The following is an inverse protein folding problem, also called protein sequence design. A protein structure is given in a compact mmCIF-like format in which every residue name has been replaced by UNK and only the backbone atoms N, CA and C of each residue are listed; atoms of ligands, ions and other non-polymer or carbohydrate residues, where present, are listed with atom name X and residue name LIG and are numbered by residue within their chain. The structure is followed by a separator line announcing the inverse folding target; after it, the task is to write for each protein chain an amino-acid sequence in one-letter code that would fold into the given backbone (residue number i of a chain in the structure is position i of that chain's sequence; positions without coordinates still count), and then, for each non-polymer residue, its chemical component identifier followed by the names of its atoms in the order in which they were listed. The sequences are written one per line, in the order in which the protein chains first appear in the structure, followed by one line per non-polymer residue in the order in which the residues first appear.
data_IF_712805447896
#
_entry.id   IF_712805447896
#
_cell.length_a   1.000
_cell.length_b   1.000
_cell.length_c   1.000
_cell.angle_alpha   90.00
_cell.angle_beta   90.00
_cell.angle_gamma   90.00
#
_symmetry.space_group_name_H-M   'P 1'
#
loop_
_entity.id
_entity.type
_entity.pdbx_description
1 polymer ?
#
# COMPACT_ATOMS: atom_id res chain seq x y z
N UNK A 1 0.79 -20.91 31.39
CA UNK A 1 -0.16 -21.18 31.15
C UNK A 1 -0.80 -21.63 29.42
N UNK A 2 -1.30 -22.64 29.21
CA UNK A 2 -1.27 -22.98 27.98
C UNK A 2 -1.96 -22.69 27.05
N UNK A 3 -2.27 -21.33 26.20
CA UNK A 3 -3.11 -20.99 25.58
C UNK A 3 -3.32 -22.28 24.06
N UNK A 4 -4.50 -22.42 24.32
CA UNK A 4 -5.17 -23.54 23.09
C UNK A 4 -5.41 -22.97 22.22
N UNK A 5 -4.77 -22.78 21.10
CA UNK A 5 -5.40 -22.62 19.82
C UNK A 5 -6.16 -23.51 19.61
N UNK A 6 -7.73 -22.66 19.59
CA UNK A 6 -8.58 -23.39 18.93
C UNK A 6 -8.80 -23.18 17.64
N UNK A 7 -8.41 -24.48 16.62
CA UNK A 7 -8.13 -24.83 15.33
C UNK A 7 -9.52 -24.61 14.58
N UNK A 8 -10.66 -24.70 14.86
CA UNK A 8 -11.86 -24.64 14.21
C UNK A 8 -12.22 -23.63 13.56
N UNK A 9 -11.82 -23.91 12.54
CA UNK A 9 -12.47 -23.13 11.25
C UNK A 9 -13.64 -24.10 10.68
N UNK A 10 -14.17 -24.04 11.48
CA UNK A 10 -15.65 -24.78 11.37
C UNK A 10 -16.46 -23.62 10.44
N UNK A 11 -16.13 -23.92 8.86
CA UNK A 11 -17.46 -23.21 8.22
C UNK A 11 -18.43 -22.60 8.78
N UNK A 12 -18.09 -20.90 8.84
CA UNK A 12 -18.62 -20.12 8.29
C UNK A 12 -19.58 -20.16 6.94
N UNK A 13 -20.59 -20.18 6.83
CA UNK A 13 -21.52 -19.74 6.02
C UNK A 13 -20.48 -19.22 4.90
N UNK A 14 -20.36 -19.23 3.65
CA UNK A 14 -19.75 -18.77 2.31
C UNK A 14 -20.82 -17.86 1.77
N UNK A 15 -20.92 -16.56 2.52
CA UNK A 15 -21.46 -15.41 1.52
C UNK A 15 -21.36 -15.96 0.03
N UNK A 16 -22.39 -15.78 -1.07
CA UNK A 16 -22.94 -16.18 -2.07
C UNK A 16 -21.82 -14.77 -2.76
N UNK A 17 -21.15 -15.42 -3.75
CA UNK A 17 -20.48 -14.21 -4.33
C UNK A 17 -21.06 -13.25 -5.03
N UNK A 18 -20.80 -12.10 -5.27
CA UNK A 18 -21.77 -11.59 -6.12
C UNK A 18 -20.93 -11.43 -7.17
N UNK A 19 -22.00 -11.55 -8.77
CA UNK A 19 -21.75 -11.36 -9.79
C UNK A 19 -21.65 -10.15 -10.04
N UNK A 20 -22.16 -9.20 -9.66
CA UNK A 20 -22.28 -7.60 -9.84
C UNK A 20 -20.92 -7.00 -9.87
N UNK A 21 -20.37 -6.09 -10.74
CA UNK A 21 -19.16 -5.14 -10.47
C UNK A 21 -19.12 -4.33 -9.46
N UNK A 22 -18.10 -3.90 -9.03
CA UNK A 22 -17.89 -3.16 -7.83
C UNK A 22 -17.71 -1.17 -8.96
N UNK A 23 -18.21 -0.54 -8.45
CA UNK A 23 -17.60 1.02 -8.81
C UNK A 23 -16.68 1.78 -8.06
N UNK A 24 -15.88 0.74 -7.31
CA UNK A 24 -15.19 1.26 -6.06
C UNK A 24 -14.03 1.35 -7.30
N UNK A 25 -12.97 2.01 -7.47
CA UNK A 25 -11.91 2.10 -8.18
C UNK A 25 -11.80 2.29 -9.46
N UNK A 26 -13.23 2.66 -10.06
CA UNK A 26 -13.69 3.22 -11.60
C UNK A 26 -13.05 4.83 -11.00
N UNK A 27 -12.25 5.12 -12.39
CA UNK A 27 -12.34 7.14 -12.37
C UNK A 27 -13.74 7.35 -13.03
N UNK A 28 -14.07 8.69 -12.73
CA UNK A 28 -15.40 9.51 -13.50
C UNK A 28 -15.49 9.04 -14.85
N UNK A 29 -14.70 8.99 -16.07
CA UNK A 29 -14.85 8.51 -16.71
C UNK A 29 -15.58 6.96 -16.93
N UNK A 30 -15.03 6.26 -16.40
CA UNK A 30 -15.26 4.88 -16.43
C UNK A 30 -16.40 4.74 -15.54
N UNK A 31 -16.54 5.55 -14.46
CA UNK A 31 -18.18 5.42 -13.69
C UNK A 31 -19.05 5.56 -14.68
N UNK A 32 -18.69 6.82 -15.67
CA UNK A 32 -20.00 7.39 -16.74
C UNK A 32 -20.22 6.22 -17.59
N UNK A 33 -19.20 5.30 -18.62
CA UNK A 33 -18.97 4.64 -19.09
C UNK A 33 -19.86 3.23 -18.54
N UNK A 34 -19.49 3.19 -17.24
CA UNK A 34 -20.43 1.52 -16.44
C UNK A 34 -21.37 2.21 -16.83
N UNK A 35 -22.12 3.45 -16.38
CA UNK A 35 -23.95 3.75 -16.03
C UNK A 35 -24.46 4.10 -17.63
N UNK A 36 -23.51 4.44 -18.24
CA UNK A 36 -24.52 3.92 -19.51
C UNK A 36 -25.02 2.80 -20.47
N UNK A 37 -23.36 2.04 -20.60
CA UNK A 37 -23.62 0.73 -20.37
C UNK A 37 -24.59 -0.05 -19.93
N UNK A 38 -24.65 -0.09 -18.86
CA UNK A 38 -25.59 -0.73 -17.59
C UNK A 38 -27.43 0.01 -18.16
N UNK A 39 -27.34 0.84 -18.91
CA UNK A 39 -28.66 1.22 -19.24
C UNK A 39 -29.77 1.97 -18.07
N UNK A 40 -28.43 2.69 -17.11
CA UNK A 40 -28.94 3.38 -16.08
C UNK A 40 -28.93 4.83 -16.31
N UNK A 41 -28.41 5.60 -17.00
CA UNK A 41 -28.04 6.59 -17.71
C UNK A 41 -27.79 7.05 -19.18
N UNK A 42 -28.26 8.19 -19.36
CA UNK A 42 -28.27 8.41 -20.92
C UNK A 42 -26.83 8.80 -21.34
N UNK A 43 -26.58 9.38 -22.22
CA UNK A 43 -24.99 9.43 -22.55
C UNK A 43 -25.19 11.28 -21.75
N UNK A 44 -26.13 11.88 -21.84
CA UNK A 44 -26.32 13.50 -21.77
C UNK A 44 -26.10 13.24 -20.40
N UNK A 45 -26.70 12.23 -19.20
CA UNK A 45 -26.76 12.39 -17.47
C UNK A 45 -25.66 12.05 -17.51
N UNK A 46 -24.71 11.13 -17.62
CA UNK A 46 -23.54 9.82 -17.43
C UNK A 46 -22.62 10.73 -16.70
N UNK A 47 -22.59 11.74 -17.45
CA UNK A 47 -21.09 12.71 -16.45
C UNK A 47 -21.43 13.28 -14.98
N UNK A 48 -22.73 13.89 -15.12
CA UNK A 48 -23.58 14.10 -14.36
C UNK A 48 -23.67 12.98 -12.70
N UNK A 49 -24.51 12.32 -13.44
CA UNK A 49 -24.75 11.20 -12.56
C UNK A 49 -22.97 10.61 -12.14
N UNK A 50 -21.94 9.83 -12.88
CA UNK A 50 -20.59 10.02 -12.56
C UNK A 50 -20.14 10.63 -11.39
N UNK A 51 -20.38 11.73 -11.60
CA UNK A 51 -19.79 13.16 -10.40
C UNK A 51 -20.84 13.03 -8.95
N UNK A 52 -21.88 12.67 -8.96
CA UNK A 52 -22.94 12.29 -7.87
C UNK A 52 -22.12 11.14 -7.15
N UNK A 53 -22.13 9.86 -7.69
CA UNK A 53 -21.85 8.63 -7.37
C UNK A 53 -20.40 8.65 -7.06
N UNK A 54 -19.43 9.23 -7.59
CA UNK A 54 -17.91 9.76 -7.12
C UNK A 54 -17.44 10.56 -5.93
N UNK A 55 -18.79 11.80 -5.66
CA UNK A 55 -18.89 12.29 -4.11
C UNK A 55 -19.68 11.36 -2.80
N UNK A 56 -20.32 10.36 -3.15
CA UNK A 56 -20.80 9.57 -2.20
C UNK A 56 -19.70 8.23 -2.31
N UNK A 57 -19.17 7.80 -3.07
CA UNK A 57 -18.01 6.98 -2.70
C UNK A 57 -16.79 7.00 -1.80
N UNK A 58 -16.18 8.77 -2.06
CA UNK A 58 -15.04 9.12 -1.89
C UNK A 58 -15.10 9.85 -0.81
N UNK A 59 -16.31 11.07 -0.60
CA UNK A 59 -16.10 12.16 0.18
C UNK A 59 -16.82 11.56 1.66
N UNK A 60 -17.91 10.98 1.32
CA UNK A 60 -18.99 10.59 2.22
C UNK A 60 -18.66 9.01 2.77
N UNK A 61 -18.15 7.67 1.83
CA UNK A 61 -17.97 6.66 1.47
C UNK A 61 -19.01 5.23 2.06
N UNK A 62 -19.92 5.94 1.43
CA UNK A 62 -20.91 5.10 1.58
C UNK A 62 -20.95 3.80 1.16
N UNK A 63 -21.69 2.57 1.51
CA UNK A 63 -21.47 1.11 1.14
C UNK A 63 -23.27 0.96 0.64
N UNK A 64 -23.81 1.79 0.91
CA UNK A 64 -25.47 1.74 0.23
C UNK A 64 -25.84 2.79 -0.84
N UNK A 65 -26.36 2.21 -1.52
CA UNK A 65 -26.84 3.21 -2.76
C UNK A 65 -28.29 4.07 -2.17
N UNK A 66 -29.12 3.15 -1.08
CA UNK A 66 -30.05 3.89 -0.94
C UNK A 66 -29.93 5.00 0.17
N UNK A 67 -29.03 5.65 0.78
CA UNK A 67 -28.28 6.81 1.08
C UNK A 67 -28.06 7.79 0.50
N UNK A 68 -27.75 7.53 -0.89
CA UNK A 68 -27.56 8.69 -2.22
C UNK A 68 -29.02 9.68 -1.84
N UNK A 69 -29.20 10.87 -1.59
CA UNK A 69 -30.58 11.65 -1.11
C UNK A 69 -30.66 12.54 -2.40
N UNK A 70 -28.94 12.93 -3.39
CA UNK A 70 -29.13 13.26 -4.17
C UNK A 70 -29.47 12.47 -5.72
N UNK A 71 -29.99 11.46 -5.66
CA UNK A 71 -29.95 10.36 -6.57
C UNK A 71 -31.68 9.96 -6.18
N UNK A 72 -32.31 9.94 -7.68
CA UNK A 72 -33.63 9.45 -7.81
C UNK A 72 -33.63 8.26 -6.90
N UNK A 73 -34.86 7.82 -6.57
CA UNK A 73 -35.19 6.53 -6.22
C UNK A 73 -35.07 5.41 -7.01
N UNK A 74 -35.81 5.53 -8.26
CA UNK A 74 -35.99 4.32 -9.42
C UNK A 74 -34.13 4.41 -9.68
N UNK A 75 -33.67 5.56 -10.17
CA UNK A 75 -31.77 5.10 -10.25
C UNK A 75 -31.28 4.54 -9.12
N UNK A 76 -31.36 4.83 -7.58
CA UNK A 76 -30.90 4.26 -6.68
C UNK A 76 -30.88 2.47 -6.97
N UNK A 77 -32.43 1.89 -7.05
CA UNK A 77 -33.12 0.39 -7.46
C UNK A 77 -31.76 -0.28 -8.42
N UNK A 78 -31.53 0.44 -9.63
CA UNK A 78 -31.04 0.34 -10.46
C UNK A 78 -29.68 -0.44 -9.96
N UNK A 79 -29.17 0.90 -9.59
CA UNK A 79 -27.71 0.68 -9.24
C UNK A 79 -27.42 -0.13 -8.22
N UNK A 80 -28.53 -0.61 -7.86
CA UNK A 80 -28.27 -1.78 -6.27
C UNK A 80 -27.98 -2.91 -7.20
N UNK A 81 -29.33 -3.03 -7.92
CA UNK A 81 -29.75 -4.02 -8.81
C UNK A 81 -28.44 -4.50 -10.01
N UNK A 82 -27.70 -3.54 -10.25
CA UNK A 82 -26.41 -3.89 -11.21
C UNK A 82 -25.46 -3.88 -10.12
N UNK A 83 -25.00 -3.08 -9.42
CA UNK A 83 -23.73 -2.67 -8.85
C UNK A 83 -23.20 -3.05 -7.66
N UNK A 84 -22.36 -3.56 -6.95
CA UNK A 84 -21.94 -3.36 -5.44
C UNK A 84 -21.00 -2.09 -5.47
N UNK A 85 -20.95 -1.76 -3.68
CA UNK A 85 -20.25 -0.85 -3.22
C UNK A 85 -18.98 -1.42 -2.45
N UNK A 86 -18.38 -2.17 -2.83
CA UNK A 86 -17.35 -3.28 -1.79
C UNK A 86 -16.74 -2.35 -0.90
N UNK A 87 -16.48 -3.62 0.34
CA UNK A 87 -15.13 -3.42 1.01
C UNK A 87 -14.50 -4.87 1.22
N UNK A 88 -13.07 -4.68 1.73
CA UNK A 88 -12.87 -5.93 2.28
C UNK A 88 -13.23 -6.73 3.26
N UNK A 89 -13.75 -7.69 3.44
CA UNK A 89 -13.67 -8.63 4.74
C UNK A 89 -12.76 -8.17 5.91
N UNK A 90 -13.04 -8.03 7.45
CA UNK A 90 -11.86 -7.65 7.78
C UNK A 90 -11.42 -9.21 8.69
N UNK A 91 -10.59 -10.11 8.03
CA UNK A 91 -10.59 -11.05 9.27
C UNK A 91 -9.71 -10.82 10.08
N UNK A 92 -8.80 -9.89 10.20
CA UNK A 92 -8.58 -9.60 11.74
C UNK A 92 -8.05 -8.63 11.98
N UNK A 93 -8.31 -7.52 13.40
CA UNK A 93 -7.43 -6.36 13.27
C UNK A 93 -6.92 -6.15 15.10
N UNK A 94 -5.59 -5.99 14.63
CA UNK A 94 -4.57 -5.82 16.01
C UNK A 94 -4.36 -4.45 16.15
N UNK A 95 -4.34 -3.75 17.19
CA UNK A 95 -3.54 -2.55 17.75
C UNK A 95 -2.94 -3.00 18.65
N UNK A 96 -1.33 -2.17 18.13
CA UNK A 96 -0.05 -2.39 18.82
C UNK A 96 -0.39 -1.26 20.29
N UNK A 97 0.94 -1.42 21.87
CA UNK A 97 1.13 -0.46 22.26
C UNK A 97 1.40 0.69 21.85
N UNK A 98 1.98 0.78 20.64
CA UNK A 98 1.92 2.30 20.11
C UNK A 98 0.81 3.07 19.43
N UNK A 99 -0.19 2.09 19.63
CA UNK A 99 -1.39 3.06 18.52
C UNK A 99 -1.27 2.32 17.34
N UNK A 100 -0.28 2.13 16.77
CA UNK A 100 0.06 1.03 15.42
C UNK A 100 -1.27 0.16 15.29
N UNK A 101 -2.17 0.04 14.07
CA UNK A 101 -3.09 -0.78 13.66
C UNK A 101 -2.97 -1.67 12.58
N UNK A 102 -3.09 -3.21 12.75
CA UNK A 102 -2.90 -4.01 12.00
C UNK A 102 -4.33 -4.43 11.44
N UNK A 103 -4.65 -4.47 10.00
CA UNK A 103 -5.54 -4.97 9.91
C UNK A 103 -5.07 -6.05 8.87
N UNK A 104 -6.12 -7.33 8.50
CA UNK A 104 -5.78 -8.42 7.67
C UNK A 104 -7.15 -8.49 7.07
N UNK A 105 -7.13 -7.93 5.62
CA UNK A 105 -8.21 -7.82 4.67
C UNK A 105 -8.38 -9.23 3.54
N UNK A 106 -9.06 -9.42 3.90
CA UNK A 106 -9.77 -10.33 2.45
C UNK A 106 -10.40 -10.25 1.69
N UNK A 107 -10.27 -10.15 0.43
CA UNK A 107 -10.57 -9.58 -1.38
C UNK A 107 -11.20 -11.18 -1.59
N UNK A 108 -12.65 -11.05 -2.15
CA UNK A 108 -12.30 -12.26 -3.11
C UNK A 108 -11.92 -11.84 -4.68
N UNK A 109 -11.96 -12.73 -5.65
CA UNK A 109 -11.24 -12.15 -6.93
C UNK A 109 -12.63 -12.10 -7.69
N UNK A 110 -13.26 -11.09 -8.18
CA UNK A 110 -14.06 -10.91 -9.19
C UNK A 110 -14.24 -10.82 -10.37
N UNK A 111 -13.08 -11.46 -11.20
CA UNK A 111 -12.98 -12.04 -12.28
C UNK A 111 -13.36 -13.31 -12.08
N UNK A 112 -12.46 -14.06 -11.33
CA UNK A 112 -12.28 -15.88 -10.76
C UNK A 112 -13.14 -16.01 -9.39
N UNK A 113 -14.46 -15.86 -9.52
CA UNK A 113 -15.01 -16.02 -8.02
C UNK A 113 -15.20 -17.04 -7.74
N UNK A 114 -14.65 -18.30 -8.19
CA UNK A 114 -14.79 -19.76 -7.57
C UNK A 114 -13.47 -19.90 -7.05
N UNK A 115 -12.07 -18.81 -7.13
CA UNK A 115 -10.95 -18.87 -6.43
C UNK A 115 -10.93 -18.84 -5.34
N UNK A 116 -10.04 -19.44 -4.35
CA UNK A 116 -9.98 -18.52 -2.79
C UNK A 116 -10.05 -17.30 -2.47
N UNK A 117 -10.82 -16.51 -1.55
CA UNK A 117 -10.12 -15.87 -1.38
C UNK A 117 -8.86 -15.14 -1.14
N UNK A 118 -8.36 -13.96 -1.40
CA UNK A 118 -6.89 -13.42 -0.73
C UNK A 118 -7.02 -12.74 0.19
N UNK A 119 -5.72 -12.80 0.77
CA UNK A 119 -5.66 -11.77 1.87
C UNK A 119 -4.35 -10.42 1.85
N UNK A 120 -4.82 -9.67 2.40
CA UNK A 120 -3.14 -8.88 2.50
C UNK A 120 -3.40 -7.92 3.77
N UNK A 121 -2.11 -7.28 4.24
CA UNK A 121 -2.47 -6.76 5.36
C UNK A 121 -2.57 -5.43 5.26
N UNK A 122 -2.99 -4.10 5.91
CA UNK A 122 -2.71 -3.06 6.11
C UNK A 122 -2.16 -2.86 7.45
N UNK A 123 -1.43 -1.57 7.74
CA UNK A 123 -1.04 -0.77 8.57
C UNK A 123 -0.96 0.80 9.12
N UNK A 124 -1.98 0.89 9.77
CA UNK A 124 -2.26 2.73 9.95
C UNK A 124 -1.08 3.04 11.30
N UNK A 125 -0.07 3.73 11.22
CA UNK A 125 0.74 4.17 11.92
C UNK A 125 0.16 5.68 12.48
N UNK A 126 -0.16 5.93 13.46
CA UNK A 126 -0.43 6.83 13.68
C UNK A 126 0.63 7.87 14.82
N UNK A 127 0.50 9.14 14.55
CA UNK A 127 1.32 10.46 15.09
C UNK A 127 0.82 11.45 15.83
N UNK A 128 0.99 12.18 16.66
CA UNK A 128 0.26 13.40 16.94
C UNK A 128 -0.27 14.18 16.23
N UNK A 129 0.25 14.81 14.56
CA UNK A 129 -0.10 15.81 13.77
C UNK A 129 -0.62 14.86 12.72
N UNK A 130 -0.10 13.64 12.40
CA UNK A 130 -0.70 12.58 10.76
C UNK A 130 -1.01 11.45 11.07
N UNK A 131 -1.84 10.64 10.33
CA UNK A 131 -1.59 9.13 9.94
C UNK A 131 -1.38 8.74 9.35
N UNK A 132 -0.45 7.82 9.19
CA UNK A 132 0.03 7.16 7.08
C UNK A 132 -0.82 5.80 7.34
N UNK A 133 -0.76 5.47 6.41
CA UNK A 133 -1.55 4.66 6.12
C UNK A 133 -0.28 3.57 4.72
N UNK A 134 -0.27 2.74 5.47
CA UNK A 134 0.46 1.54 4.44
C UNK A 134 -0.37 0.48 4.05
N UNK A 135 -0.14 0.49 2.34
CA UNK A 135 -1.00 -0.17 1.71
C UNK A 135 -0.23 -1.23 0.89
N UNK A 136 -0.76 -2.37 0.45
CA UNK A 136 -0.68 -3.42 -0.31
C UNK A 136 -0.86 -2.76 -2.06
N UNK A 137 -0.44 -3.53 -2.69
CA UNK A 137 0.03 -3.72 -3.60
C UNK A 137 -0.16 -4.81 -4.58
N UNK A 138 0.05 -6.12 -4.13
CA UNK A 138 0.09 -7.39 -4.13
C UNK A 138 -0.71 -8.35 -3.55
N UNK A 139 -0.74 -9.52 -3.45
CA UNK A 139 -0.57 -10.85 -2.57
C UNK A 139 0.55 -11.42 -2.66
N UNK A 140 1.46 -11.48 -1.63
CA UNK A 140 2.87 -11.56 -1.74
C UNK A 140 3.61 -11.08 -3.24
N UNK A 141 4.87 -11.42 -3.26
CA UNK A 141 5.76 -10.33 -3.54
C UNK A 141 6.56 -11.02 -4.52
N UNK A 142 6.80 -10.42 -5.79
CA UNK A 142 7.83 -11.38 -7.06
C UNK A 142 9.32 -11.31 -6.79
N UNK A 143 9.62 -10.08 -6.14
CA UNK A 143 11.39 -9.57 -5.67
C UNK A 143 12.12 -10.33 -4.60
N UNK A 144 11.72 -11.20 -4.10
CA UNK A 144 12.39 -12.03 -2.95
C UNK A 144 13.31 -11.29 -2.34
N UNK A 145 13.04 -10.30 -1.70
CA UNK A 145 13.86 -9.17 -0.87
C UNK A 145 14.65 -10.42 0.35
N UNK A 146 15.40 -10.61 0.32
CA UNK A 146 16.15 -11.52 1.48
C UNK A 146 15.85 -11.08 2.71
N UNK A 147 15.63 -9.61 3.46
CA UNK A 147 15.19 -9.53 4.44
C UNK A 147 14.01 -9.30 4.75
N UNK A 148 13.10 -9.51 3.76
CA UNK A 148 11.36 -9.16 3.71
C UNK A 148 10.86 -10.84 3.93
N UNK A 149 9.87 -10.30 5.17
CA UNK A 149 8.90 -11.30 5.24
C UNK A 149 8.17 -12.17 3.91
N UNK A 150 7.11 -10.44 3.37
CA UNK A 150 6.71 -10.63 2.71
C UNK A 150 7.14 -11.68 1.25
N UNK A 151 8.33 -11.53 1.22
CA UNK A 151 9.82 -11.48 0.08
C UNK A 151 9.62 -13.06 0.40
N UNK A 152 9.28 -13.85 1.07
CA UNK A 152 9.48 -15.54 1.40
C UNK A 152 8.02 -15.97 0.46
N UNK A 153 6.93 -14.91 0.39
CA UNK A 153 5.74 -15.47 0.10
C UNK A 153 5.82 -15.27 -1.78
N UNK A 154 5.44 -16.44 -2.24
CA UNK A 154 5.61 -16.36 -4.10
C UNK A 154 4.39 -15.26 -3.95
N UNK A 155 4.58 -14.35 -4.84
CA UNK A 155 3.59 -13.59 -5.78
C UNK A 155 2.19 -14.53 -6.01
N UNK A 156 0.72 -14.31 -5.17
CA UNK A 156 -0.23 -15.41 -5.87
C UNK A 156 -0.71 -14.30 -7.01
N UNK A 157 -1.30 -12.87 -6.73
CA UNK A 157 -1.46 -11.89 -7.92
C UNK A 157 -1.66 -10.04 -7.50
N UNK A 158 -1.73 -9.64 -8.59
CA UNK A 158 -1.94 -7.95 -8.37
C UNK A 158 -3.56 -8.16 -7.64
N UNK A 159 -3.22 -7.21 -6.82
CA UNK A 159 -4.96 -5.94 -6.36
C UNK A 159 -5.21 -5.34 -7.56
N UNK A 160 -5.98 -5.24 -7.67
CA UNK A 160 -7.16 -4.38 -8.58
C UNK A 160 -6.93 -2.43 -7.67
N UNK A 161 -6.89 -1.67 -8.69
CA UNK A 161 -7.16 -0.53 -8.14
C UNK A 161 -8.58 -0.20 -6.98
N UNK A 162 -9.62 -0.85 -7.11
CA UNK A 162 -10.50 -1.17 -6.64
C UNK A 162 -9.97 -2.04 -4.87
N UNK A 163 -9.17 -3.16 -5.00
CA UNK A 163 -9.01 -3.73 -3.96
C UNK A 163 -7.64 -2.33 -3.52
N UNK A 164 -7.25 -2.09 -3.72
CA UNK A 164 -6.21 -0.91 -3.52
C UNK A 164 -6.86 0.43 -2.35
N UNK A 165 -7.85 0.63 -3.45
CA UNK A 165 -8.40 1.90 -2.78
C UNK A 165 -9.78 0.88 -1.74
N UNK A 166 -9.85 -0.25 -1.58
CA UNK A 166 -10.83 -0.84 -0.63
C UNK A 166 -10.14 -0.79 0.87
N UNK A 167 -9.11 -0.78 1.00
CA UNK A 167 -7.62 -0.62 2.27
C UNK A 167 -8.12 0.69 2.37
N UNK A 168 -8.02 1.48 1.70
CA UNK A 168 -8.12 3.28 1.88
C UNK A 168 -9.52 3.30 2.99
N UNK A 169 -10.68 3.16 2.09
CA UNK A 169 -12.19 3.28 2.48
C UNK A 169 -12.51 2.80 3.73
N UNK A 170 -12.05 0.91 3.63
CA UNK A 170 -12.26 0.16 5.39
C UNK A 170 -11.33 1.26 6.09
N UNK A 171 -10.15 1.53 5.55
CA UNK A 171 -9.11 2.02 7.41
C UNK A 171 -9.68 3.56 7.49
N UNK A 172 -10.41 4.27 6.74
CA UNK A 172 -10.86 5.76 6.85
C UNK A 172 -12.45 5.71 7.72
N UNK A 173 -13.19 4.60 7.49
CA UNK A 173 -14.42 3.63 8.07
C UNK A 173 -14.10 3.43 9.42
N UNK A 174 -13.39 2.56 9.48
CA UNK A 174 -13.00 1.78 11.06
C UNK A 174 -12.06 2.74 11.88
N UNK A 175 -11.55 3.95 11.57
CA UNK A 175 -11.23 5.40 11.86
C UNK A 175 -12.16 6.38 12.23
N UNK A 176 -13.28 6.21 12.07
CA UNK A 176 -14.48 7.37 12.42
C UNK A 176 -13.68 8.42 10.93
N UNK A 177 -13.00 8.65 9.63
CA UNK A 177 -12.70 9.68 8.99
C UNK A 177 -13.91 10.35 7.95
N UNK A 178 -14.51 9.53 8.08
CA UNK A 178 -15.44 10.22 7.26
C UNK A 178 -16.44 11.00 7.76
N UNK A 179 -16.95 11.91 7.15
CA UNK A 179 -18.18 12.89 7.48
C UNK A 179 -19.13 12.38 8.55
N UNK A 180 -19.50 13.05 10.14
CA UNK A 180 -20.00 12.15 10.72
C UNK A 180 -19.64 11.24 11.80
N UNK A 181 -18.69 10.53 11.56
CA UNK A 181 -18.00 9.52 11.98
C UNK A 181 -17.51 9.38 12.93
N UNK A 182 -17.16 9.02 13.83
CA UNK A 182 -17.12 8.46 15.36
C UNK A 182 -15.37 7.98 15.69
N UNK A 183 -14.65 8.64 15.93
CA UNK A 183 -13.06 7.81 16.36
C UNK A 183 -13.75 6.44 17.22
N UNK A 184 -12.90 5.58 16.88
CA UNK A 184 -12.77 4.43 18.03
C UNK A 184 -12.10 4.39 19.61
N UNK A 185 -13.06 3.78 20.43
CA UNK A 185 -12.24 3.88 21.74
C UNK A 185 -11.81 2.65 22.05
N UNK A 186 -10.64 2.71 21.63
CA UNK A 186 -9.84 1.00 21.94
C UNK A 186 -8.78 0.96 22.50
N UNK A 187 -7.90 2.18 22.31
CA UNK A 187 -6.61 2.15 22.76
C UNK A 187 -5.88 2.56 22.02
N UNK A 188 -6.49 2.28 20.78
CA UNK A 188 -5.43 3.01 19.22
C UNK A 188 -5.16 4.32 19.37
N UNK A 189 -4.14 5.10 19.01
CA UNK A 189 -3.97 6.90 18.64
C UNK A 189 -4.49 6.65 17.12
N UNK A 190 -5.66 8.25 17.63
CA UNK A 190 -6.16 8.55 15.76
C UNK A 190 -5.47 10.28 16.35
N UNK A 191 -4.92 11.34 15.01
CA UNK A 191 -4.73 12.35 15.39
C UNK A 191 -5.80 13.41 16.00
N UNK A 192 -5.87 14.22 16.57
CA UNK A 192 -6.91 14.89 17.58
C UNK A 192 -7.31 15.94 16.99
N UNK A 193 -8.63 16.40 17.36
CA UNK A 193 -9.33 17.88 16.51
C UNK A 193 -9.81 17.79 15.16
N UNK A 194 -9.70 18.48 14.32
CA UNK A 194 -10.25 18.38 13.08
C UNK A 194 -9.47 17.77 11.70
N UNK A 195 -8.46 17.19 12.61
CA UNK A 195 -7.44 17.09 11.57
C UNK A 195 -7.97 15.30 11.13
N UNK A 196 -7.97 15.13 9.77
CA UNK A 196 -8.14 13.46 9.38
C UNK A 196 -7.57 11.98 9.40
N UNK A 197 -7.63 11.21 10.26
CA UNK A 197 -7.16 10.37 10.52
C UNK A 197 -6.16 10.00 9.57
N UNK A 198 -6.27 9.71 8.34
CA UNK A 198 -5.37 9.33 7.50
C UNK A 198 -5.24 10.30 6.49
N UNK A 199 -3.82 10.85 6.80
CA UNK A 199 -3.52 11.83 6.38
C UNK A 199 -2.58 11.63 4.86
N UNK A 200 -1.59 10.60 5.02
CA UNK A 200 -0.73 10.43 4.25
C UNK A 200 -1.05 8.93 4.03
N UNK A 201 -0.73 8.45 2.67
CA UNK A 201 -0.44 7.05 2.19
C UNK A 201 0.89 6.39 1.65
N UNK A 202 1.29 5.81 2.52
CA UNK A 202 2.90 4.84 1.79
C UNK A 202 2.38 3.64 1.06
N UNK A 203 2.89 3.28 -0.23
CA UNK A 203 2.68 2.13 -0.70
C UNK A 203 3.66 1.16 -0.59
N UNK A 204 3.57 0.62 0.93
CA UNK A 204 5.00 -0.13 1.32
C UNK A 204 4.57 -1.07 2.49
N UNK A 205 3.63 -1.82 1.96
CA UNK A 205 2.92 -2.94 2.10
C UNK A 205 3.18 -4.13 1.59
N UNK A 206 2.75 -5.21 1.21
CA UNK A 206 2.50 -6.42 0.42
C UNK A 206 2.91 -5.77 -1.25
N UNK A 207 3.73 -6.48 -1.84
CA UNK A 207 4.08 -6.04 -3.34
C UNK A 207 4.96 -4.96 -3.78
N UNK A 208 5.46 -5.16 -4.87
CA UNK A 208 6.18 -4.31 -5.73
C UNK A 208 5.13 -3.26 -6.51
N UNK A 209 4.93 -2.24 -5.91
CA UNK A 209 3.92 -1.59 -6.92
C UNK A 209 3.96 -1.01 -8.01
N UNK A 210 5.18 -1.19 -8.54
CA UNK A 210 5.57 -1.09 -10.54
C UNK A 210 5.60 -2.12 -11.21
N UNK A 211 5.43 -3.41 -10.42
CA UNK A 211 4.42 -4.79 -10.74
C UNK A 211 2.97 -4.66 -10.85
N UNK A 212 2.51 -3.89 -10.28
CA UNK A 212 1.14 -3.54 -10.61
C UNK A 212 0.66 -1.78 -11.27
N UNK A 213 1.60 -1.53 -12.07
CA UNK A 213 1.57 -0.31 -12.24
C UNK A 213 0.14 0.53 -12.39
N UNK A 214 -0.72 0.11 -13.35
CA UNK A 214 -1.69 0.15 -13.74
C UNK A 214 -3.05 0.25 -12.55
N UNK A 215 -2.95 -0.44 -11.93
CA UNK A 215 -3.62 -0.49 -11.07
C UNK A 215 -3.15 0.39 -9.60
N UNK A 216 -2.26 0.46 -9.80
CA UNK A 216 -1.67 1.27 -8.33
C UNK A 216 -1.60 2.41 -9.08
N UNK A 217 -1.56 3.14 -10.59
CA UNK A 217 -1.74 4.59 -11.22
C UNK A 217 -3.19 4.92 -10.82
N UNK A 218 -4.22 3.93 -11.04
CA UNK A 218 -5.41 4.49 -11.28
C UNK A 218 -5.78 4.75 -9.62
N UNK A 219 -5.18 3.85 -8.84
CA UNK A 219 -5.54 3.88 -7.20
C UNK A 219 -5.49 5.12 -6.99
N UNK A 220 -4.13 5.61 -7.11
CA UNK A 220 -3.56 7.04 -6.98
C UNK A 220 -3.69 7.97 -6.97
N UNK A 221 -4.32 8.08 -8.47
CA UNK A 221 -5.22 9.52 -9.33
C UNK A 221 -6.40 9.26 -8.53
N UNK A 222 -7.19 8.34 -7.93
CA UNK A 222 -8.33 8.38 -7.11
C UNK A 222 -8.28 8.93 -5.88
N UNK A 223 -7.21 8.06 -5.00
CA UNK A 223 -6.80 9.16 -3.88
C UNK A 223 -6.62 10.57 -4.00
N UNK A 224 -6.00 10.93 -4.34
CA UNK A 224 -5.42 12.15 -4.99
C UNK A 224 -6.57 13.07 -5.77
N UNK A 225 -7.46 12.61 -5.98
CA UNK A 225 -8.68 13.39 -6.80
C UNK A 225 -8.88 14.29 -5.89
N UNK A 226 -9.17 15.82 -5.70
CA UNK A 226 -9.58 17.49 -5.39
C UNK A 226 -11.20 17.42 -4.95
N UNK A 227 -11.90 16.52 -5.49
CA UNK A 227 -13.29 16.62 -5.43
C UNK A 227 -13.99 15.09 -4.80
N UNK A 228 -12.92 14.18 -4.11
CA UNK A 228 -12.89 12.79 -3.90
C UNK A 228 -12.36 12.94 -2.36
N UNK A 229 -11.06 11.60 -2.15
CA UNK A 229 -10.65 11.92 -1.25
C UNK A 229 -9.65 12.84 -1.26
N UNK A 230 -8.84 13.53 -1.79
CA UNK A 230 -8.62 14.86 -1.60
C UNK A 230 -7.15 14.53 -1.22
N UNK A 231 -6.54 13.42 -0.72
CA UNK A 231 -5.17 13.01 -0.67
C UNK A 231 -3.95 14.28 -1.11
N UNK A 232 -3.02 14.93 -0.64
CA UNK A 232 -1.91 15.87 -1.31
C UNK A 232 -1.00 14.59 -1.90
N UNK A 233 -0.72 14.57 -3.17
CA UNK A 233 0.12 14.06 -3.89
C UNK A 233 1.60 14.26 -2.72
N UNK A 234 1.57 15.24 -2.47
CA UNK A 234 3.19 15.58 -1.61
C UNK A 234 3.10 14.51 -0.38
N UNK A 235 1.58 14.14 0.03
CA UNK A 235 1.61 13.21 1.08
C UNK A 235 1.60 11.14 0.87
N UNK A 236 1.44 11.20 -0.22
CA UNK A 236 1.45 10.16 -0.32
C UNK A 236 3.10 9.22 -1.78
N UNK A 237 3.48 8.36 -0.85
CA UNK A 237 4.41 8.11 -0.92
C UNK A 237 4.97 6.47 -1.78
N UNK A 238 5.43 6.36 -3.06
CA UNK A 238 5.22 5.29 -3.78
C UNK A 238 6.62 4.87 -3.49
N UNK A 239 6.93 3.34 -2.67
CA UNK A 239 8.06 2.89 -2.82
C UNK A 239 8.23 1.94 -3.76
N UNK A 240 9.83 1.70 -4.23
CA UNK A 240 9.62 0.67 -5.00
C UNK A 240 11.20 -0.06 -5.05
N UNK A 241 11.40 -0.95 -5.31
CA UNK A 241 12.58 -1.95 -5.17
C UNK A 241 13.39 -1.49 -6.83
N UNK A 242 13.11 -1.04 -7.44
CA UNK A 242 13.93 -0.35 -8.62
C UNK A 242 13.44 -0.83 -10.09
N UNK A 243 12.34 -1.11 -10.41
CA UNK A 243 11.51 -1.33 -11.50
C UNK A 243 11.88 -0.21 -12.18
N UNK A 244 12.99 0.10 -12.79
CA UNK A 244 13.65 1.22 -13.54
C UNK A 244 12.49 1.90 -15.18
N UNK A 245 11.92 0.91 -15.63
CA UNK A 245 10.78 1.69 -16.72
C UNK A 245 9.89 2.38 -16.49
N UNK A 246 9.26 1.75 -15.18
CA UNK A 246 8.27 2.83 -14.38
C UNK A 246 8.52 4.05 -13.67
N UNK A 247 9.77 4.25 -13.37
CA UNK A 247 10.42 4.91 -12.21
C UNK A 247 9.62 6.73 -13.37
N UNK A 248 10.14 6.87 -14.18
CA UNK A 248 9.59 8.50 -14.81
C UNK A 248 7.98 8.32 -15.32
N UNK A 249 7.44 7.43 -15.17
CA UNK A 249 6.40 7.56 -15.94
C UNK A 249 5.70 7.42 -14.51
N UNK A 250 6.05 7.21 -13.00
CA UNK A 250 4.96 7.44 -11.59
C UNK A 250 5.14 9.19 -11.50
N UNK A 251 6.67 9.90 -11.86
CA UNK A 251 6.34 10.79 -11.88
C UNK A 251 5.97 11.84 -12.76
N UNK A 252 5.50 11.44 -14.11
CA UNK A 252 4.84 12.24 -15.12
C UNK A 252 3.49 12.04 -14.53
N UNK A 253 2.91 10.54 -14.84
CA UNK A 253 1.63 10.32 -14.67
C UNK A 253 0.75 10.28 -13.14
N UNK A 254 1.35 10.05 -12.08
CA UNK A 254 0.94 10.08 -11.01
C UNK A 254 1.08 11.36 -10.42
N UNK A 255 2.08 11.61 -10.36
CA UNK A 255 2.87 13.03 -9.53
C UNK A 255 3.24 12.84 -8.37
N UNK A 256 3.51 11.78 -7.72
CA UNK A 256 3.67 11.62 -5.96
C UNK A 256 4.74 11.16 -5.79
N UNK A 257 5.20 11.58 -4.36
CA UNK A 257 6.45 11.03 -4.01
C UNK A 257 7.08 10.17 -4.23
N UNK A 258 8.40 9.45 -4.22
CA UNK A 258 8.95 8.49 -4.38
C UNK A 258 10.23 8.18 -3.25
N UNK A 259 10.08 6.83 -3.24
CA UNK A 259 10.99 6.46 -2.51
C UNK A 259 11.62 4.81 -3.12
N UNK A 260 13.10 4.88 -3.07
CA UNK A 260 13.82 3.64 -3.52
C UNK A 260 14.16 2.82 -2.40
N UNK A 261 13.93 1.72 -2.57
CA UNK A 261 14.45 0.48 -1.82
C UNK A 261 15.74 -0.08 -2.10
N UNK A 262 16.61 0.87 -1.49
CA UNK A 262 18.50 0.80 -2.32
C UNK A 262 18.99 -0.42 -1.34
N UNK A 263 19.31 0.00 0.31
CA UNK A 263 19.92 -1.12 0.82
C UNK A 263 20.99 -2.01 0.90
N UNK A 264 21.92 -1.55 -0.24
CA UNK A 264 23.18 -1.88 -0.49
C UNK A 264 23.56 -0.75 -1.33
N UNK A 265 25.05 -0.53 -1.25
CA UNK A 265 25.75 0.50 -2.39
C UNK A 265 26.97 -0.14 -3.21
N UNK A 266 26.51 -1.05 -3.18
CA UNK A 266 27.25 -2.14 -4.63
C UNK A 266 26.60 -3.14 -4.86
N UNK A 267 26.71 -3.65 -5.90
CA UNK A 267 26.26 -4.53 -7.21
C UNK A 267 25.86 -5.49 -5.90
N UNK A 268 27.37 -6.50 -6.15
CA UNK A 268 27.35 -7.58 -5.39
C UNK A 268 26.31 -7.58 -4.21
N UNK A 269 26.42 -6.97 -3.46
CA UNK A 269 25.38 -7.12 -1.99
C UNK A 269 24.50 -6.76 -2.44
N UNK A 270 23.64 -5.83 -3.65
CA UNK A 270 22.45 -5.59 -3.88
C UNK A 270 21.66 -6.71 -4.62
N UNK A 271 22.51 -7.60 -4.81
CA UNK A 271 22.33 -8.67 -5.78
C UNK A 271 21.26 -9.87 -4.74
N UNK A 272 21.88 -9.83 -4.04
CA UNK A 272 21.55 -10.63 -2.67
C UNK A 272 20.75 -10.12 -1.76
N UNK A 273 20.54 -8.64 -1.57
CA UNK A 273 19.64 -8.38 -0.58
C UNK A 273 18.56 -7.93 -1.76
N UNK A 274 18.33 -7.49 -2.75
CA UNK A 274 17.13 -6.91 -3.60
C UNK A 274 17.42 -7.41 -4.91
N UNK A 275 17.21 -8.78 -5.04
CA UNK A 275 17.11 -9.28 -6.62
C UNK A 275 17.53 -9.25 -7.26
N UNK A 276 16.27 -8.01 -7.65
CA UNK A 276 16.10 -7.33 -8.93
C UNK A 276 17.31 -6.63 -9.29
N UNK A 277 17.82 -6.08 -8.69
CA UNK A 277 19.24 -5.80 -9.17
C UNK A 277 19.89 -6.29 -10.36
N UNK A 278 19.82 -7.81 -10.12
CA UNK A 278 20.44 -8.09 -11.45
C UNK A 278 19.76 -7.76 -12.79
N UNK A 279 18.51 -7.48 -12.71
CA UNK A 279 17.96 -6.75 -13.84
C UNK A 279 17.92 -5.57 -14.49
N UNK A 280 18.32 -4.76 -13.03
CA UNK A 280 18.41 -2.92 -13.00
C UNK A 280 19.29 -2.65 -12.13
N UNK A 281 20.95 -2.94 -12.58
CA UNK A 281 21.87 -2.63 -11.85
C UNK A 281 21.80 -1.36 -11.01
N UNK A 282 22.18 -0.68 -10.36
CA UNK A 282 22.23 0.29 -9.17
C UNK A 282 22.38 1.82 -9.75
N UNK A 283 23.46 1.91 -11.55
CA UNK A 283 23.79 2.29 -12.19
C UNK A 283 22.18 2.89 -13.11
N UNK A 284 21.87 2.08 -13.42
CA UNK A 284 20.42 2.44 -14.08
C UNK A 284 19.36 2.91 -13.33
N UNK A 285 19.63 2.03 -11.63
CA UNK A 285 18.25 2.68 -10.62
C UNK A 285 18.53 4.19 -10.63
N UNK A 286 20.00 4.35 -10.17
CA UNK A 286 20.58 5.98 -10.14
C UNK A 286 20.07 6.88 -10.83
N UNK A 287 20.42 6.21 -11.90
CA UNK A 287 19.67 7.24 -13.40
C UNK A 287 18.71 7.63 -13.75
N UNK A 288 17.59 6.55 -13.95
CA UNK A 288 16.26 6.82 -13.92
C UNK A 288 15.81 7.55 -12.75
N UNK A 289 16.28 7.53 -11.24
CA UNK A 289 16.46 8.46 -10.07
C UNK A 289 16.87 10.14 -10.70
N UNK A 290 17.64 10.25 -11.02
CA UNK A 290 18.45 11.63 -11.71
C UNK A 290 17.66 12.12 -12.52
N UNK A 291 16.40 11.19 -13.19
CA UNK A 291 15.71 11.73 -14.29
C UNK A 291 14.32 11.93 -13.83
N UNK A 292 14.27 11.65 -13.06
CA UNK A 292 12.60 11.75 -12.29
C UNK A 292 11.96 12.56 -12.22
N UNK A 293 10.21 13.09 -12.99
CA UNK A 293 10.11 14.23 -13.35
C UNK A 293 9.82 15.21 -12.13
N UNK A 294 10.17 16.50 -11.83
CA UNK A 294 9.83 17.33 -10.75
C UNK A 294 10.65 17.52 -9.59
N UNK A 295 11.93 16.41 -9.52
CA UNK A 295 12.73 16.30 -8.46
C UNK A 295 13.62 17.80 -7.84
N UNK A 296 13.59 17.80 -7.37
CA UNK A 296 14.38 19.20 -6.08
C UNK A 296 14.77 18.98 -5.18
N UNK A 297 15.55 20.13 -4.23
CA UNK A 297 15.07 20.15 -3.12
C UNK A 297 14.49 20.49 -2.01
N UNK A 298 12.95 20.75 -2.65
CA UNK A 298 11.57 20.69 -2.35
C UNK A 298 11.04 19.27 -2.61
N UNK A 299 11.04 18.56 -3.39
CA UNK A 299 10.52 17.58 -3.29
C UNK A 299 11.80 16.11 -3.93
N UNK A 300 12.31 15.70 -3.02
CA UNK A 300 13.45 14.59 -2.92
C UNK A 300 13.09 13.57 -2.87
N UNK A 301 14.39 12.73 -3.47
CA UNK A 301 13.76 11.26 -3.18
C UNK A 301 14.17 10.65 -2.39
N UNK A 302 13.23 9.77 -1.59
CA UNK A 302 13.41 9.14 -0.38
C UNK A 302 14.20 8.03 -0.44
N UNK A 303 15.89 7.80 0.17
CA UNK A 303 16.46 6.23 -0.54
C UNK A 303 16.37 5.80 0.86
N UNK A 304 15.43 4.14 1.42
CA UNK A 304 15.17 3.85 2.30
C UNK A 304 16.50 2.60 2.38
N UNK A 305 17.31 2.56 3.78
CA UNK A 305 18.29 2.33 3.93
C UNK A 305 18.09 0.90 5.07
N UNK A 306 17.56 -0.30 4.57
CA UNK A 306 17.57 -1.25 6.26
C UNK A 306 18.67 -1.60 6.96
N UNK A 307 18.96 -1.31 7.84
CA UNK A 307 20.17 -1.26 8.68
C UNK A 307 20.44 -3.14 9.15
N UNK A 308 21.23 -3.82 8.53
CA UNK A 308 21.40 -5.13 9.12
C UNK A 308 22.87 -5.30 9.50
N UNK A 309 22.82 -5.74 10.40
CA UNK A 309 24.29 -6.10 11.07
C UNK A 309 25.60 -6.79 10.98
N UNK A 310 26.24 -5.94 10.76
CA UNK A 310 27.56 -6.42 10.20
C UNK A 310 27.56 -6.95 8.11
N UNK A 311 26.53 -6.55 8.02
CA UNK A 311 26.39 -6.64 6.75
C UNK A 311 26.93 -5.49 5.93
N UNK A 312 25.75 -4.46 5.86
CA UNK A 312 25.66 -2.92 5.07
C UNK A 312 25.80 -1.75 6.11
N UNK A 313 25.80 -1.87 7.72
CA UNK A 313 26.32 -0.82 8.05
C UNK A 313 27.42 -0.66 8.68
N UNK A 314 28.41 -0.38 7.44
CA UNK A 314 29.16 0.12 7.30
C UNK A 314 30.10 1.16 6.89
N UNK A 315 30.95 1.50 8.17
CA UNK A 315 31.28 3.39 7.80
C UNK A 315 31.90 3.29 6.40
N UNK A 316 32.31 2.69 5.96
CA UNK A 316 32.49 2.61 4.63
C UNK A 316 31.50 2.40 3.74
N UNK A 317 30.70 2.00 3.87
CA UNK A 317 29.11 1.65 3.19
C UNK A 317 28.82 3.16 3.42
N UNK A 318 28.13 3.91 4.81
CA UNK A 318 28.07 5.19 5.01
C UNK A 318 28.63 6.14 3.72
N UNK A 319 30.04 6.23 3.75
CA UNK A 319 30.81 7.13 2.28
C UNK A 319 30.44 6.78 1.10
N UNK A 320 30.24 5.74 1.15
CA UNK A 320 29.66 4.82 -0.54
C UNK A 320 28.52 5.54 -0.73
N UNK A 321 27.62 5.38 0.20
CA UNK A 321 26.26 5.87 -0.31
C UNK A 321 26.04 7.40 -0.36
N UNK A 322 26.60 7.75 0.31
CA UNK A 322 26.94 9.65 0.29
C UNK A 322 27.46 9.94 -1.13
N UNK A 323 28.24 8.70 -2.20
CA UNK A 323 29.01 9.15 -3.32
C UNK A 323 27.94 8.81 -4.38
N UNK A 324 27.38 7.63 -3.65
CA UNK A 324 26.22 6.82 -5.33
C UNK A 324 24.75 8.25 -5.07
N UNK A 325 24.90 8.56 -3.92
CA UNK A 325 23.89 9.51 -4.01
C UNK A 325 24.17 10.93 -4.16
N UNK A 326 25.36 11.59 -5.33
CA UNK A 326 25.84 12.86 -4.86
C UNK A 326 25.08 12.67 -6.51
N UNK A 327 24.62 14.19 -6.33
CA UNK A 327 23.85 14.86 -7.75
C UNK A 327 22.48 14.68 -7.31
N UNK A 328 21.97 13.80 -6.74
CA UNK A 328 20.76 13.69 -6.11
C UNK A 328 20.14 14.29 -5.21
N UNK A 329 18.72 14.97 -5.39
CA UNK A 329 18.09 15.77 -4.06
C UNK A 329 17.24 14.68 -3.66
N UNK A 330 18.13 14.23 -2.18
CA UNK A 330 18.12 12.96 -1.50
C UNK A 330 17.60 13.24 -0.25
N UNK A 331 17.01 12.36 0.19
CA UNK A 331 16.65 11.97 2.19
C UNK A 331 17.04 10.57 1.97
N UNK A 332 17.61 10.32 3.38
CA UNK A 332 18.17 8.74 3.51
C UNK A 332 17.18 8.21 4.46
N UNK A 333 16.74 7.69 4.23
CA UNK A 333 15.72 6.62 5.52
C UNK A 333 16.16 5.64 6.29
N UNK A 334 17.24 5.97 7.43
CA UNK A 334 17.68 4.34 7.61
C UNK A 334 16.57 3.72 9.10
N UNK A 335 16.67 2.50 8.24
CA UNK A 335 15.82 1.56 9.07
C UNK A 335 16.25 0.02 9.87
N UNK A 336 16.46 0.72 11.12
CA UNK A 336 16.33 -0.52 12.00
C UNK A 336 15.81 -1.86 11.33
N UNK A 337 16.46 -3.16 11.45
CA UNK A 337 15.94 -3.93 10.63
C UNK A 337 15.00 -4.42 11.76
N UNK A 338 13.60 -5.30 11.28
CA UNK A 338 13.13 -5.63 12.54
C UNK A 338 12.55 -6.81 11.95
N UNK A 339 13.35 -8.14 12.78
CA UNK A 339 13.51 -9.27 12.62
C UNK A 339 12.21 -10.02 12.09
N UNK A 340 11.86 -11.56 12.16
CA UNK A 340 10.61 -12.10 11.92
C UNK A 340 11.58 -13.49 11.96
N UNK A 341 10.37 -14.47 12.50
CA UNK A 341 11.32 -15.81 12.95
C UNK A 341 11.63 -16.39 11.24
N UNK A 342 12.59 -17.45 11.48
CA UNK A 342 13.95 -17.62 10.38
C UNK A 342 14.87 -16.52 9.86
N UNK A 343 14.45 -15.31 9.88
CA UNK A 343 15.44 -14.34 8.87
C UNK A 343 16.72 -14.79 9.44
N UNK A 344 17.59 -14.51 7.96
CA UNK A 344 19.28 -14.67 8.27
C UNK A 344 19.66 -13.47 8.93
N UNK A 345 19.10 -11.89 9.21
CA UNK A 345 19.57 -10.72 9.70
C UNK A 345 19.31 -10.76 10.79
N UNK A 346 20.38 -9.62 11.29
CA UNK A 346 20.66 -9.49 12.92
C UNK A 346 20.39 -7.81 12.69
N UNK A 347 19.48 -6.84 13.59
CA UNK A 347 19.42 -5.23 13.33
C UNK A 347 20.42 -4.74 14.17
N UNK A 348 21.25 -3.99 13.15
CA UNK A 348 22.04 -2.80 13.38
C UNK A 348 21.93 -2.36 14.84
N UNK A 349 23.06 -2.63 16.05
CA UNK A 349 23.39 -2.04 17.12
C UNK A 349 22.66 0.21 17.17
N UNK A 350 22.35 0.35 18.08
CA UNK A 350 21.76 1.25 18.00
C UNK A 350 22.93 2.97 17.60
N UNK A 351 24.24 2.70 18.29
CA UNK A 351 24.95 3.45 18.18
C UNK A 351 25.62 3.21 17.08
N UNK A 352 25.71 2.09 16.36
CA UNK A 352 26.18 2.05 15.06
C UNK A 352 25.54 2.58 14.07
N UNK A 353 23.99 2.68 13.80
CA UNK A 353 23.09 3.37 13.49
C UNK A 353 22.81 5.00 13.53
N UNK A 354 23.47 5.23 14.33
CA UNK A 354 23.65 6.61 14.72
C UNK A 354 24.57 7.29 14.07
N UNK A 355 26.54 6.48 14.59
CA UNK A 355 27.02 6.56 13.67
C UNK A 355 26.84 6.88 12.14
N UNK A 356 26.37 5.76 11.59
CA UNK A 356 25.69 5.92 10.20
C UNK A 356 25.10 7.02 9.73
N UNK A 357 24.06 7.08 10.68
CA UNK A 357 23.83 8.27 10.21
C UNK A 357 24.25 9.63 10.38
N UNK A 358 24.80 9.95 11.42
CA UNK A 358 25.91 10.90 11.08
C UNK A 358 27.03 11.43 10.03
N UNK A 359 27.71 10.05 9.51
CA UNK A 359 28.48 10.89 8.62
C UNK A 359 27.81 11.00 7.14
N UNK A 360 26.26 10.13 7.26
CA UNK A 360 25.33 10.92 6.18
C UNK A 360 24.98 12.27 6.22
N UNK A 361 24.67 12.83 7.44
CA UNK A 361 24.12 14.00 8.33
C UNK A 361 25.03 14.84 7.72
N UNK A 362 26.27 14.61 8.16
CA UNK A 362 27.60 15.59 7.79
C UNK A 362 27.87 15.78 6.39
N UNK A 363 27.17 15.23 5.55
CA UNK A 363 27.48 15.13 4.27
C UNK A 363 26.19 15.58 3.31
N UNK A 364 25.79 16.52 4.40
CA UNK A 364 24.33 17.40 3.97
C UNK A 364 23.03 16.20 3.35
N UNK A 365 23.13 14.99 3.31
CA UNK A 365 21.97 14.46 2.96
C UNK A 365 21.21 14.60 4.56
N UNK A 366 19.68 14.69 4.65
CA UNK A 366 18.99 14.51 5.74
C UNK A 366 18.37 12.93 6.25
N UNK A 367 19.35 12.40 7.36
CA UNK A 367 19.57 11.05 7.68
C UNK A 367 18.26 10.59 8.75
N UNK A 368 16.72 10.82 8.33
CA UNK A 368 16.45 10.01 10.09
C UNK A 368 16.51 8.83 10.35
N UNK A 369 16.72 8.06 11.21
CA UNK A 369 16.34 6.77 11.74
C UNK A 369 14.92 6.79 11.71
N UNK A 370 14.32 5.61 11.22
CA UNK A 370 12.95 5.33 10.96
C UNK A 370 12.57 5.11 12.76
N UNK A 371 11.73 5.31 13.61
CA UNK A 371 11.08 4.98 14.93
C UNK A 371 10.60 3.11 14.37
N UNK A 372 10.61 2.10 15.06
CA UNK A 372 10.18 1.14 14.87
C UNK A 372 8.62 1.26 15.24
N UNK A 373 7.57 0.57 14.50
CA UNK A 373 6.21 0.94 14.67
C UNK A 373 5.27 -0.33 14.64
N UNK A 374 4.34 -0.78 15.81
CA UNK A 374 4.29 -1.62 15.78
C UNK A 374 4.33 -3.52 15.57
N UNK A 375 5.72 -3.40 15.84
CA UNK A 375 6.52 -4.71 16.34
C UNK A 375 6.41 -5.66 16.80
N UNK A 376 5.49 -5.36 18.41
CA UNK A 376 4.78 -6.12 19.09
C UNK A 376 3.90 -7.39 18.32
N UNK A 377 3.02 -6.45 17.37
CA UNK A 377 1.91 -7.19 16.33
C UNK A 377 2.43 -7.68 14.82
N UNK A 378 3.92 -7.90 14.81
CA UNK A 378 4.22 -7.74 13.43
C UNK A 378 3.86 -6.90 12.38
N UNK A 379 3.72 -5.73 12.79
CA UNK A 379 3.32 -4.57 11.85
C UNK A 379 4.08 -3.47 11.27
N UNK A 380 5.81 -3.88 11.91
CA UNK A 380 6.55 -2.84 11.09
C UNK A 380 7.00 -3.68 9.74
N UNK A 381 7.43 -2.59 8.76
CA UNK A 381 8.24 -2.73 7.72
C UNK A 381 8.91 -4.24 7.58
N UNK A 382 8.70 -4.70 6.38
CA UNK A 382 9.46 -5.99 6.38
C UNK A 382 9.00 -7.51 6.78
N UNK A 383 7.73 -7.47 8.20
CA UNK A 383 7.06 -8.15 8.62
C UNK A 383 5.70 -8.91 8.32
N UNK A 384 5.55 -7.82 7.51
CA UNK A 384 3.79 -8.62 6.71
C UNK A 384 3.60 -9.89 5.90
N UNK A 385 3.01 -10.48 6.18
CA UNK A 385 2.97 -11.82 5.56
C UNK A 385 1.32 -12.61 5.89
N UNK A 386 0.76 -12.67 4.55
CA UNK A 386 -0.66 -13.92 4.78
C UNK A 386 -0.74 -15.47 4.16
N UNK A 387 -1.22 -15.60 4.84
CA UNK A 387 -1.62 -17.11 4.89
C UNK A 387 -2.46 -17.53 3.01
N UNK A 388 -2.63 -16.35 2.62
CA UNK A 388 -2.80 -16.43 0.91
C UNK A 388 -1.65 -17.56 0.38
N UNK A 389 -2.37 -18.38 -0.65
CA UNK A 389 -1.05 -19.49 -1.37
C UNK A 389 -1.48 -19.55 -2.78
N UNK A 390 -0.29 -19.40 -3.83
CA UNK A 390 -0.67 -19.30 -5.20
C UNK A 390 -1.21 -20.93 -5.35
N UNK A 391 -2.31 -20.99 -6.18
CA UNK A 391 -3.14 -22.41 -6.86
C UNK A 391 -2.30 -22.40 -7.77
N UNK A 392 -1.95 -24.07 -7.65
CA UNK A 392 -1.21 -25.26 -9.09
C UNK A 392 -2.02 -24.52 -10.50
N UNK A 393 -1.20 -24.75 -11.83
CA UNK A 393 -2.44 -24.98 -12.77
C UNK A 393 -3.81 -25.34 -12.73
N UNK A 394 -3.51 -26.93 -12.30
CA UNK A 394 -4.09 -27.99 -11.91
C UNK A 394 -5.17 -27.54 -11.57
N UNK A 395 -5.01 -26.81 -10.28
CA UNK A 395 -6.08 -26.47 -9.29
C UNK A 395 -6.99 -25.15 -9.95
N UNK A 396 -6.12 -24.41 -10.61
CA UNK A 396 -7.33 -23.39 -11.27
C UNK A 396 -7.75 -24.07 -12.15
N UNK A 397 -7.11 -24.95 -13.22
CA UNK A 397 -8.03 -25.61 -14.10
C UNK A 397 -9.36 -26.43 -14.03
N UNK A 398 -8.76 -27.11 -12.46
CA UNK A 398 -10.26 -28.05 -12.27
C UNK A 398 -11.20 -26.96 -11.79
N UNK A 399 -11.22 -26.07 -10.74
CA UNK A 399 -12.01 -24.58 -10.31
C UNK A 399 -12.42 -23.59 -11.63
N UNK A 400 -11.86 -23.71 -12.36
CA UNK A 400 -12.98 -23.25 -13.27
C UNK A 400 -13.27 -23.97 -14.47
N UNK A 401 -13.93 -25.28 -13.94
CA UNK A 401 -14.00 -26.10 -14.63
C UNK A 401 -14.14 -26.34 -15.97
N UNK A 402 -12.14 -26.13 -16.00
CA UNK A 402 -11.82 -27.18 -17.57
C UNK A 402 -11.11 -28.10 -17.61
#
# INVERSE_FOLDING_TARGET
MSIALNLDHSTALRPAASSRPSLIGLSKPQLAEALTTAGIASDKEARMRASQLWNWLYVNGTTDFDKMTNVAKPVRQKLSDTFILDRPEIVSEQVSSDGTRKWLFRFRDPANPNYPPVEVETVYIPEQDRGTLCVSSQVGCTLTCSFCHTGTQKLVRNLTAGEILGQVLMARERLGDFPGGSRPDDGGLVPSGDTRAITNIVMMGMGEPLYNYESVKQALLIASAGDGMSLSKRRITLSTSGVVPFIEPTGREIDVMLAISLHATNNDLRDVLVPINKKWPLEELLEACRNYPGLSNARRITFEYVMLDGINDSDAEARELVRLLAGIPAKINLIPFNPWPGSNYGTSPSSRIERFADIVNKAGYASPVRTPRGRDIFAACGQLKSESERLSKKDRDALAGV
#
